data_IF_724568387898
#
_entry.id   IF_724568387898
#
_cell.length_a   1.000
_cell.length_b   1.000
_cell.length_c   1.000
_cell.angle_alpha   90.00
_cell.angle_beta   90.00
_cell.angle_gamma   90.00
#
_symmetry.space_group_name_H-M   'P 1'
#
loop_
_entity.id
_entity.type
_entity.pdbx_description
1 polymer ?
#
# COMPACT_ATOMS: atom_id res chain seq x y z
N UNK A 1 1.76 10.45 -2.35
CA UNK A 1 1.58 10.21 -1.10
C UNK A 1 1.25 10.50 0.02
N UNK A 2 0.60 9.94 1.15
CA UNK A 2 0.32 10.39 2.51
C UNK A 2 1.21 9.91 3.04
N UNK A 3 1.54 10.45 4.72
CA UNK A 3 2.18 9.78 5.61
C UNK A 3 2.12 10.17 7.23
N UNK A 4 1.48 9.24 7.86
CA UNK A 4 1.12 9.68 8.98
C UNK A 4 2.06 8.89 10.28
N UNK A 5 2.64 9.41 11.40
CA UNK A 5 3.30 8.95 12.38
C UNK A 5 2.57 9.02 13.35
N UNK A 6 2.26 7.89 14.55
CA UNK A 6 1.90 7.64 15.43
C UNK A 6 2.43 6.72 16.85
N UNK A 7 3.25 6.45 17.62
CA UNK A 7 3.68 6.38 18.40
C UNK A 7 4.73 5.06 18.00
N UNK A 8 5.83 5.78 17.10
CA UNK A 8 6.44 4.94 16.43
C UNK A 8 5.93 4.03 15.10
N UNK A 9 4.82 3.97 14.77
CA UNK A 9 3.92 3.70 14.00
C UNK A 9 3.94 4.61 12.42
N UNK A 10 4.16 3.85 11.37
CA UNK A 10 3.95 4.52 10.31
C UNK A 10 2.94 3.99 9.59
N UNK A 11 1.99 4.97 8.72
CA UNK A 11 1.23 4.36 7.71
C UNK A 11 1.34 5.09 6.79
N UNK A 12 1.64 4.99 5.39
CA UNK A 12 1.64 5.42 3.99
C UNK A 12 0.64 5.11 2.98
N UNK A 13 0.48 6.21 2.32
CA UNK A 13 -0.66 5.35 1.28
C UNK A 13 -0.15 6.50 -0.18
N UNK A 14 -0.34 5.78 -0.65
CA UNK A 14 -0.71 6.44 -2.47
C UNK A 14 -1.78 7.33 -2.45
N UNK A 15 -1.69 8.51 -3.63
CA UNK A 15 -2.99 9.33 -3.45
C UNK A 15 -2.77 9.72 -5.07
N UNK A 16 -4.22 9.90 -5.78
CA UNK A 16 -4.53 9.61 -6.88
C UNK A 16 -4.90 9.36 -7.71
N UNK A 17 -4.69 7.76 -7.66
CA UNK A 17 -5.28 6.49 -7.94
C UNK A 17 -6.72 6.18 -8.35
N UNK A 18 -7.38 6.83 -7.37
CA UNK A 18 -8.99 6.48 -7.01
C UNK A 18 -8.92 7.73 -7.89
N UNK A 19 -8.69 8.77 -8.28
CA UNK A 19 -9.56 9.79 -9.34
C UNK A 19 -9.25 9.30 -10.32
N UNK A 20 -8.48 8.39 -10.47
CA UNK A 20 -8.58 7.53 -12.05
C UNK A 20 -9.65 6.45 -12.06
N UNK A 21 -10.29 6.03 -10.94
CA UNK A 21 -11.15 4.65 -11.00
C UNK A 21 -10.28 3.49 -10.16
N UNK A 22 -8.89 3.79 -10.42
CA UNK A 22 -8.14 2.45 -9.73
C UNK A 22 -8.03 3.07 -7.72
N UNK A 23 -8.10 1.48 -6.90
CA UNK A 23 -7.60 1.75 -5.33
C UNK A 23 -6.25 2.32 -5.24
N UNK A 24 -5.98 3.21 -4.26
CA UNK A 24 -4.93 3.44 -3.76
C UNK A 24 -4.50 2.40 -3.37
N UNK A 25 -2.99 2.21 -2.56
CA UNK A 25 -2.56 1.27 -1.44
C UNK A 25 -2.25 1.94 -0.50
N UNK A 26 -2.62 1.38 0.99
CA UNK A 26 -1.83 2.00 2.19
C UNK A 26 -1.06 0.69 2.84
N UNK A 27 -0.09 0.90 3.41
CA UNK A 27 1.03 -0.02 4.50
C UNK A 27 0.74 0.60 5.47
N UNK A 28 1.01 -0.07 6.88
CA UNK A 28 1.01 0.34 8.07
C UNK A 28 2.21 -0.53 8.59
N UNK A 29 3.82 0.23 9.02
CA UNK A 29 4.65 -0.64 9.30
C UNK A 29 5.56 0.28 10.44
N UNK A 30 6.69 -0.19 10.79
CA UNK A 30 7.55 0.06 11.66
C UNK A 30 9.10 -0.36 11.34
N UNK A 31 9.93 0.59 11.82
CA UNK A 31 11.51 0.10 12.01
C UNK A 31 11.85 0.58 10.14
N UNK A 32 10.90 0.60 8.80
CA UNK A 32 11.62 0.62 7.78
C UNK A 32 11.89 1.90 7.49
N UNK A 33 12.87 1.87 6.65
CA UNK A 33 12.69 3.50 6.03
C UNK A 33 11.67 3.80 5.41
N UNK A 34 11.20 4.96 5.50
CA UNK A 34 10.24 5.43 4.45
C UNK A 34 10.02 5.48 2.80
N UNK A 35 11.08 6.25 2.90
CA UNK A 35 11.78 6.10 1.67
C UNK A 35 11.25 4.74 0.62
N UNK A 36 12.00 3.54 1.24
CA UNK A 36 11.82 2.40 0.86
C UNK A 36 10.15 1.86 0.57
N UNK A 37 9.83 2.28 1.56
CA UNK A 37 8.12 1.89 1.29
C UNK A 37 7.57 2.85 -0.06
N UNK A 38 8.28 4.23 -0.10
CA UNK A 38 7.72 4.97 -0.77
C UNK A 38 7.85 4.49 -2.09
N UNK A 39 8.93 3.24 -2.47
CA UNK A 39 9.10 3.40 -3.71
C UNK A 39 8.56 2.28 -4.08
N UNK A 40 8.31 1.09 -2.86
CA UNK A 40 7.24 -0.02 -3.27
C UNK A 40 5.81 0.51 -3.66
N UNK A 41 5.61 1.02 -3.28
CA UNK A 41 3.80 1.88 -3.15
C UNK A 41 3.88 2.22 -4.95
N UNK A 42 5.23 3.32 -5.28
CA UNK A 42 5.23 3.26 -6.73
C UNK A 42 5.31 2.31 -6.91
N UNK A 43 5.99 1.40 -7.02
CA UNK A 43 5.78 0.41 -8.15
C UNK A 43 4.70 -0.63 -7.92
N UNK A 44 3.89 -0.80 -6.70
CA UNK A 44 2.34 -1.16 -7.17
C UNK A 44 1.22 -0.62 -7.62
N UNK A 45 1.44 0.71 -7.71
CA UNK A 45 0.41 1.96 -8.01
C UNK A 45 1.15 2.21 -9.42
N UNK A 46 1.90 2.17 -10.26
CA UNK A 46 2.68 1.29 -11.48
C UNK A 46 1.66 0.57 -12.08
N UNK A 47 2.21 -0.78 -11.60
CA UNK A 47 1.78 -2.28 -11.67
C UNK A 47 0.23 -1.89 -12.16
N UNK A 48 -1.11 -1.43 -11.22
CA UNK A 48 -1.94 -1.32 -11.29
C UNK A 48 -2.32 -0.20 -12.32
N UNK A 49 -1.91 0.26 -12.42
CA UNK A 49 -2.07 1.82 -13.55
C UNK A 49 -2.03 1.04 -14.95
N UNK A 50 -0.85 0.18 -15.10
CA UNK A 50 -0.76 -0.24 -16.46
C UNK A 50 -1.29 -1.70 -16.82
N UNK A 51 -1.83 -2.43 -15.70
CA UNK A 51 -2.47 -3.72 -15.92
C UNK A 51 -4.06 -3.76 -15.53
N UNK A 52 -4.74 -2.63 -14.46
CA UNK A 52 -5.64 -2.22 -14.18
C UNK A 52 -5.97 -3.15 -12.59
N UNK A 53 -6.88 -3.26 -12.12
CA UNK A 53 -7.38 -3.85 -10.87
C UNK A 53 -7.11 -5.82 -10.63
N UNK A 54 -5.84 -6.30 -10.66
CA UNK A 54 -5.73 -7.35 -10.82
C UNK A 54 -5.16 -8.51 -9.82
N UNK A 55 -5.19 -7.54 -8.45
CA UNK A 55 -5.29 -7.99 -7.21
C UNK A 55 -6.72 -8.37 -6.20
N UNK A 56 -6.55 -9.38 -5.93
CA UNK A 56 -8.00 -9.96 -5.17
C UNK A 56 -7.62 -9.70 -3.39
N UNK A 57 -8.54 -10.08 -2.86
CA UNK A 57 -8.67 -10.37 -1.38
C UNK A 57 -7.28 -11.38 -1.22
N UNK A 58 -6.31 -11.45 -0.42
CA UNK A 58 -5.41 -12.88 0.00
C UNK A 58 -4.42 -12.90 -0.94
N UNK A 59 -4.37 -12.49 -2.33
CA UNK A 59 -3.37 -12.54 -3.08
C UNK A 59 -1.99 -11.78 -2.52
N UNK A 60 -0.98 -12.14 -2.66
CA UNK A 60 0.53 -11.35 -1.65
C UNK A 60 1.08 -10.66 -3.05
N UNK A 61 2.01 -9.46 -2.64
CA UNK A 61 2.61 -8.88 -3.55
C UNK A 61 3.89 -9.17 -3.00
N UNK A 62 5.33 -8.40 -4.02
CA UNK A 62 6.56 -8.85 -3.10
C UNK A 62 6.92 -7.50 -1.90
N UNK A 63 7.86 -8.23 -0.74
CA UNK A 63 7.96 -7.48 0.42
C UNK A 63 9.08 -6.29 -0.30
N UNK A 64 9.74 -6.11 1.05
CA UNK A 64 11.15 -5.57 0.91
C UNK A 64 12.26 -6.37 0.31
N UNK A 65 12.29 -7.73 1.08
CA UNK A 65 13.14 -8.76 0.29
C UNK A 65 12.67 -9.62 -0.67
N UNK A 66 13.18 -10.39 -1.19
CA UNK A 66 13.00 -11.05 -2.73
C UNK A 66 12.08 -12.52 -1.96
N UNK A 67 12.41 -12.67 -0.99
CA UNK A 67 11.32 -14.12 -0.67
C UNK A 67 10.40 -13.89 0.38
N UNK A 68 10.17 -12.19 0.56
CA UNK A 68 8.67 -11.80 1.35
C UNK A 68 7.47 -11.16 0.65
N UNK A 69 6.57 -12.14 1.27
CA UNK A 69 5.56 -12.25 0.63
C UNK A 69 4.37 -11.54 0.96
N UNK A 70 3.66 -10.59 0.80
CA UNK A 70 2.70 -9.58 1.89
C UNK A 70 1.26 -9.44 1.34
N UNK A 71 0.40 -9.65 2.17
CA UNK A 71 -0.84 -9.76 1.83
C UNK A 71 -1.44 -8.71 1.32
N UNK A 72 -2.34 -8.67 0.27
CA UNK A 72 -3.22 -7.76 0.27
C UNK A 72 -4.83 -7.99 0.18
N UNK A 73 -5.40 -7.08 1.02
CA UNK A 73 -7.05 -6.90 1.03
C UNK A 73 -7.58 -5.52 0.78
N UNK A 74 -8.51 -5.70 0.54
CA UNK A 74 -9.22 -4.39 -0.47
C UNK A 74 -10.23 -4.31 1.72
N UNK A 75 -9.61 -2.55 1.79
CA UNK A 75 -10.24 -2.44 3.01
C UNK A 75 -10.52 -0.83 2.97
N UNK A 76 -11.75 -0.11 3.83
CA UNK A 76 -11.16 1.14 3.85
C UNK A 76 -9.51 2.48 4.72
N UNK A 77 -9.55 3.27 4.26
CA UNK A 77 -8.19 3.97 4.21
C UNK A 77 -7.98 3.66 5.99
N UNK A 78 -7.30 3.59 6.83
CA UNK A 78 -6.62 4.36 7.71
C UNK A 78 -6.67 6.04 8.13
N UNK A 79 -6.18 6.46 7.08
CA UNK A 79 -5.85 7.69 6.92
C UNK A 79 -6.79 8.41 6.06
N UNK A 80 -6.94 9.46 6.39
CA UNK A 80 -7.82 10.29 5.38
C UNK A 80 -7.19 10.63 4.02
N UNK A 81 -7.63 11.25 2.81
CA UNK A 81 -8.94 11.22 2.48
C UNK A 81 -9.86 9.97 2.82
N UNK A 82 -10.72 9.04 3.39
CA UNK A 82 -11.37 7.96 3.38
C UNK A 82 -12.02 7.40 2.28
N UNK A 83 -11.44 6.36 1.76
CA UNK A 83 -12.04 5.88 0.35
C UNK A 83 -11.68 3.85 0.60
N UNK A 84 -11.48 3.17 -0.65
CA UNK A 84 -11.41 1.86 -0.96
C UNK A 84 -9.91 2.05 -1.08
N UNK A 85 -8.96 0.89 -0.63
CA UNK A 85 -7.69 0.57 -0.97
C UNK A 85 -7.53 -0.71 -1.04
N UNK A 86 -6.22 -0.61 -1.33
CA UNK A 86 -5.50 -2.50 -1.14
C UNK A 86 -4.12 -2.31 -0.23
N UNK A 87 -4.85 -2.56 1.44
CA UNK A 87 -3.80 -2.55 2.16
C UNK A 87 -2.86 -3.75 1.97
N UNK A 88 -2.09 -3.39 2.68
CA UNK A 88 -0.41 -4.60 2.38
C UNK A 88 -0.76 -4.59 4.06
N UNK A 89 -0.78 -6.02 4.18
CA UNK A 89 -0.01 -6.89 5.66
C UNK A 89 0.99 -7.79 5.02
N UNK A 90 2.27 -6.68 6.06
CA UNK A 90 3.54 -7.14 5.66
C UNK A 90 3.99 -7.93 7.19
N UNK A 91 3.23 -8.65 7.35
CA UNK A 91 3.53 -9.49 8.49
C UNK A 91 3.95 -9.45 10.14
N UNK A 92 4.22 -7.83 10.28
CA UNK A 92 4.68 -6.78 11.64
C UNK A 92 6.29 -7.58 11.66
#
# INVERSE_FOLDING_TARGET
FNIQESNGEMIMDTLGLNSLGLPDFEIKFREFDPSIIAGLLFNYGSYIYDEGVVIENGNTIQGIEENQKWKCYFKESLIEPKRIIIGIENGG
#
